data_IF_272124980078
#
_entry.id   IF_272124980078
#
_cell.length_a   1.000
_cell.length_b   1.000
_cell.length_c   1.000
_cell.angle_alpha   90.00
_cell.angle_beta   90.00
_cell.angle_gamma   90.00
#
_symmetry.space_group_name_H-M   'P 1'
#
loop_
_entity.id
_entity.type
_entity.pdbx_description
1 polymer ?
#
# COMPACT_ATOMS: atom_id res chain seq x y z
N UNK A 1 11.16 -23.03 14.07
CA UNK A 1 10.84 -21.66 13.01
C UNK A 1 11.56 -21.07 13.43
N UNK A 2 12.27 -19.81 12.78
CA UNK A 2 12.13 -18.71 13.45
C UNK A 2 11.65 -17.58 13.15
N UNK A 3 11.02 -16.45 14.13
CA UNK A 3 10.52 -15.44 13.35
C UNK A 3 10.96 -14.30 12.57
N UNK A 4 10.26 -13.85 11.56
CA UNK A 4 10.96 -12.98 10.45
C UNK A 4 10.39 -11.56 10.91
N UNK A 5 11.11 -10.70 10.91
CA UNK A 5 10.56 -8.92 11.82
C UNK A 5 10.88 -8.62 10.28
N UNK A 6 9.71 -7.83 9.63
CA UNK A 6 10.04 -7.11 8.39
C UNK A 6 9.70 -5.41 8.94
N UNK A 7 10.05 -4.42 7.47
CA UNK A 7 9.38 -2.78 7.78
C UNK A 7 8.25 -2.88 6.64
N UNK A 8 7.58 -2.09 6.72
CA UNK A 8 6.61 -1.47 5.45
C UNK A 8 6.66 0.14 5.64
N UNK A 9 7.25 0.47 4.73
CA UNK A 9 7.27 1.85 5.34
C UNK A 9 6.06 2.45 4.23
N UNK A 10 5.63 3.72 4.53
CA UNK A 10 4.42 4.43 4.18
C UNK A 10 5.06 5.06 2.68
N UNK A 11 4.28 5.17 2.16
CA UNK A 11 3.93 6.45 0.97
C UNK A 11 4.03 7.38 1.21
N UNK A 12 4.23 8.15 0.28
CA UNK A 12 3.76 9.31 -0.50
C UNK A 12 3.38 9.65 -1.75
N UNK A 13 2.56 10.22 -2.55
CA UNK A 13 2.19 10.15 -3.57
C UNK A 13 2.78 11.98 -3.53
N UNK A 14 4.06 12.96 -4.46
CA UNK A 14 3.84 14.50 -4.33
C UNK A 14 3.73 14.56 -5.87
N UNK A 15 3.33 13.90 -6.65
CA UNK A 15 2.67 14.78 -7.68
C UNK A 15 1.26 13.24 -8.32
N UNK A 16 0.37 13.75 -9.00
CA UNK A 16 -0.39 12.75 -9.58
C UNK A 16 -1.19 13.81 -10.34
N UNK A 17 -1.10 13.53 -12.15
CA UNK A 17 -1.83 13.59 -13.36
C UNK A 17 -2.77 12.16 -13.51
N UNK A 18 -3.94 12.77 -13.70
CA UNK A 18 -5.06 11.77 -14.63
C UNK A 18 -4.84 12.40 -15.90
N UNK A 19 -4.03 11.06 -16.71
CA UNK A 19 -4.35 11.64 -18.15
C UNK A 19 -5.65 11.02 -19.09
N UNK A 20 -6.30 10.57 -18.46
CA UNK A 20 -7.33 9.76 -18.69
C UNK A 20 -8.31 8.73 -18.30
N UNK A 21 -9.37 8.00 -18.80
CA UNK A 21 -10.27 7.57 -18.41
C UNK A 21 -9.92 6.13 -19.53
N UNK A 22 -9.96 4.73 -19.00
CA UNK A 22 -10.01 3.65 -19.45
C UNK A 22 -11.67 2.89 -19.68
N UNK A 23 -12.05 2.14 -20.94
CA UNK A 23 -13.32 1.65 -20.87
C UNK A 23 -13.41 0.36 -19.88
N UNK A 24 -12.43 -0.05 -18.94
CA UNK A 24 -12.83 -0.68 -17.89
C UNK A 24 -13.32 0.01 -16.62
N UNK A 25 -13.13 1.56 -16.70
CA UNK A 25 -13.88 2.36 -15.84
C UNK A 25 -12.33 3.04 -15.10
N UNK A 26 -11.44 2.79 -15.15
CA UNK A 26 -10.06 3.11 -14.11
C UNK A 26 -9.35 4.02 -14.85
N UNK A 27 -9.08 4.96 -14.07
CA UNK A 27 -8.12 6.47 -14.52
C UNK A 27 -6.59 5.82 -15.02
N UNK A 28 -6.14 6.20 -16.09
CA UNK A 28 -4.99 6.52 -16.65
C UNK A 28 -4.02 7.39 -15.43
N UNK A 29 -2.87 6.95 -15.00
CA UNK A 29 -2.07 8.18 -14.35
C UNK A 29 -0.76 8.04 -14.59
N UNK A 30 -0.02 9.48 -14.09
CA UNK A 30 0.98 9.84 -13.80
C UNK A 30 1.85 10.43 -12.74
N UNK A 31 2.63 9.88 -11.86
CA UNK A 31 2.28 9.70 -10.06
C UNK A 31 3.75 9.95 -10.03
N UNK A 32 4.74 10.97 -9.27
CA UNK A 32 5.86 10.80 -8.55
C UNK A 32 5.48 10.27 -7.12
N UNK A 33 5.91 8.94 -6.47
CA UNK A 33 5.84 8.44 -5.14
C UNK A 33 6.91 8.12 -4.61
N UNK A 34 6.58 8.15 -3.62
CA UNK A 34 8.42 7.96 -2.26
C UNK A 34 7.57 7.29 -1.17
N UNK A 35 8.68 6.35 -0.84
CA UNK A 35 9.06 5.94 0.33
C UNK A 35 9.37 6.50 1.48
N UNK A 36 8.63 6.70 2.88
CA UNK A 36 8.93 7.51 3.49
C UNK A 36 10.11 6.28 5.15
N UNK A 37 10.73 7.51 5.98
CA UNK A 37 10.84 6.47 7.17
C UNK A 37 9.62 6.28 8.11
N UNK A 38 8.75 6.70 7.74
CA UNK A 38 7.12 6.37 9.06
C UNK A 38 6.89 4.53 8.23
N UNK A 39 6.69 3.56 9.24
CA UNK A 39 6.69 2.43 9.00
C UNK A 39 5.97 1.18 10.04
N UNK A 40 5.05 0.60 9.41
CA UNK A 40 4.68 -0.46 10.24
C UNK A 40 5.60 -1.67 10.37
N UNK A 41 5.35 -2.53 11.57
CA UNK A 41 6.45 -3.41 11.78
C UNK A 41 5.42 -4.72 11.93
N UNK A 42 5.85 -5.96 10.84
CA UNK A 42 5.32 -7.28 10.65
C UNK A 42 5.88 -8.00 11.61
N UNK A 43 5.59 -9.03 12.17
CA UNK A 43 6.79 -10.35 12.73
C UNK A 43 5.53 -10.88 11.92
N UNK A 44 6.59 -12.43 11.47
CA UNK A 44 5.74 -13.47 10.75
C UNK A 44 6.49 -14.74 11.64
N UNK A 45 5.85 -15.51 11.59
CA UNK A 45 6.13 -16.91 11.93
C UNK A 45 5.88 -17.73 11.28
N UNK A 46 6.53 -18.29 9.86
CA UNK A 46 6.39 -19.11 9.01
C UNK A 46 5.29 -20.25 9.20
N UNK A 47 4.52 -20.75 8.66
CA UNK A 47 3.81 -21.71 8.94
C UNK A 47 3.94 -22.95 7.84
N UNK A 48 3.13 -24.14 7.56
CA UNK A 48 4.10 -24.70 6.88
C UNK A 48 3.34 -24.78 5.47
N UNK A 49 4.08 -25.46 4.36
CA UNK A 49 3.98 -24.96 2.71
C UNK A 49 3.25 -25.89 2.28
N UNK A 50 3.27 -26.98 2.61
CA UNK A 50 1.98 -28.76 2.53
C UNK A 50 0.19 -27.70 2.13
N UNK A 51 0.14 -27.04 2.23
CA UNK A 51 -1.36 -26.25 1.85
C UNK A 51 -2.38 -26.10 1.58
N UNK A 52 -2.92 -25.92 2.90
CA UNK A 52 -4.64 -25.49 2.98
C UNK A 52 -4.66 -24.86 4.00
N UNK A 53 -3.89 -23.86 4.76
CA UNK A 53 -3.99 -22.86 6.11
C UNK A 53 -4.24 -21.36 5.42
N UNK A 54 -5.39 -21.38 5.83
CA UNK A 54 -5.80 -19.44 5.68
C UNK A 54 -4.76 -18.85 6.94
N UNK A 55 -4.57 -18.02 6.28
CA UNK A 55 -3.22 -16.94 6.73
C UNK A 55 -4.00 -16.10 8.40
N UNK A 56 -3.62 -16.70 9.65
CA UNK A 56 -3.66 -15.65 10.33
C UNK A 56 -3.25 -14.43 10.05
N UNK A 57 -3.76 -13.22 10.39
CA UNK A 57 -3.21 -12.31 10.59
C UNK A 57 -4.34 -11.45 11.96
N UNK A 58 -2.99 -11.16 12.78
CA UNK A 58 -3.54 -10.24 14.13
C UNK A 58 -3.09 -8.59 13.49
N UNK A 59 -4.28 -7.54 13.63
CA UNK A 59 -3.10 -5.86 13.22
C UNK A 59 -3.47 -5.57 15.54
N UNK A 60 -2.10 -5.35 15.22
CA UNK A 60 -1.95 -3.93 16.53
C UNK A 60 -2.10 -2.92 15.98
N UNK A 61 -2.91 -1.71 16.47
CA UNK A 61 -3.40 -0.71 16.75
C UNK A 61 -2.52 -0.15 17.54
N UNK A 62 -1.53 0.68 17.22
CA UNK A 62 -0.66 1.81 18.52
C UNK A 62 -0.73 3.52 17.74
N UNK A 63 -1.87 3.33 16.63
CA UNK A 63 -1.38 5.26 16.07
C UNK A 63 -2.72 5.77 17.35
N UNK A 64 -3.39 4.89 17.73
CA UNK A 64 -4.79 5.70 18.99
C UNK A 64 -4.62 5.28 20.40
N UNK A 65 -2.95 4.47 20.63
CA UNK A 65 -2.51 4.06 21.65
C UNK A 65 -3.72 3.01 22.42
N UNK A 66 -4.76 2.46 21.80
CA UNK A 66 -5.50 1.66 22.28
C UNK A 66 -4.88 0.22 22.32
N UNK A 67 -4.01 -0.31 21.69
CA UNK A 67 -3.61 -1.81 21.89
C UNK A 67 -4.50 -2.76 21.15
N UNK A 68 -5.47 -1.98 20.04
CA UNK A 68 -7.10 -2.70 19.80
C UNK A 68 -5.78 -4.11 19.01
N UNK A 69 -6.33 -5.11 19.07
CA UNK A 69 -5.87 -5.75 18.34
C UNK A 69 -7.03 -6.31 17.39
N UNK A 70 -6.95 -6.84 16.41
CA UNK A 70 -8.35 -6.87 15.42
C UNK A 70 -7.74 -8.33 14.67
N UNK A 71 -8.63 -8.91 14.05
CA UNK A 71 -8.19 -10.24 12.95
C UNK A 71 -8.35 -9.84 11.66
N UNK A 72 -7.75 -10.14 10.71
CA UNK A 72 -7.77 -9.57 9.57
C UNK A 72 -8.48 -10.59 8.70
N UNK A 73 -9.60 -10.11 8.04
CA UNK A 73 -10.55 -10.64 7.73
C UNK A 73 -10.35 -11.00 6.40
N UNK A 74 -10.44 -12.19 5.42
CA UNK A 74 -10.83 -12.16 4.10
C UNK A 74 -9.74 -11.20 3.12
N UNK A 75 -10.58 -10.03 2.68
CA UNK A 75 -10.25 -8.93 2.33
C UNK A 75 -9.09 -8.35 2.59
N UNK A 76 -8.01 -8.45 3.63
CA UNK A 76 -6.93 -8.40 4.35
C UNK A 76 -6.10 -8.60 3.20
N UNK A 77 -5.30 -7.22 2.93
CA UNK A 77 -3.95 -7.48 1.82
C UNK A 77 -2.82 -8.40 2.18
N UNK A 78 -2.44 -8.24 3.61
CA UNK A 78 -1.81 -9.45 4.00
C UNK A 78 -1.63 -10.87 3.94
N UNK A 79 -3.25 -11.04 4.00
CA UNK A 79 -4.10 -12.33 3.64
C UNK A 79 -3.93 -12.53 2.23
N UNK A 80 -3.87 -11.89 1.53
CA UNK A 80 -4.49 -12.04 -0.31
C UNK A 80 -2.56 -11.85 -0.64
N UNK A 81 -1.50 -11.22 -0.40
CA UNK A 81 -0.48 -11.51 -0.22
C UNK A 81 -0.05 -12.79 0.08
N UNK A 82 -0.77 -13.31 0.73
CA UNK A 82 0.14 -14.91 1.76
C UNK A 82 -0.48 -16.09 0.24
N UNK A 83 -1.53 -15.78 0.30
CA UNK A 83 -2.59 -16.21 -0.75
C UNK A 83 -1.99 -16.13 -1.76
N UNK A 84 -1.46 -15.75 -2.21
CA UNK A 84 -0.88 -15.09 -3.64
C UNK A 84 0.58 -15.51 -3.98
N UNK A 85 1.42 -15.96 -3.12
CA UNK A 85 2.32 -16.35 -2.93
C UNK A 85 2.30 -17.95 -1.98
N UNK A 86 0.71 -18.28 -2.35
CA UNK A 86 0.91 -19.60 -1.44
C UNK A 86 1.48 -20.28 -0.06
N UNK A 87 2.24 -19.17 0.63
CA UNK A 87 2.63 -19.61 1.32
C UNK A 87 1.56 -19.20 2.91
N UNK A 88 2.22 -19.98 3.62
CA UNK A 88 0.84 -19.86 5.27
C UNK A 88 2.45 -19.08 6.07
N UNK A 89 1.61 -18.19 7.33
CA UNK A 89 2.67 -17.38 8.06
C UNK A 89 1.62 -16.88 9.09
N UNK A 90 2.00 -17.21 10.59
CA UNK A 90 1.21 -16.45 11.51
C UNK A 90 1.47 -14.91 11.44
N UNK A 91 1.15 -13.89 11.57
CA UNK A 91 1.34 -12.62 10.83
C UNK A 91 0.70 -11.68 12.31
N UNK A 92 2.01 -11.02 12.98
CA UNK A 92 1.27 -9.64 13.72
C UNK A 92 2.14 -8.46 13.34
N UNK A 93 0.62 -7.31 13.10
CA UNK A 93 1.59 -6.41 12.09
C UNK A 93 1.09 -5.52 13.41
N UNK A 94 2.36 -4.30 13.82
CA UNK A 94 2.25 -3.29 14.83
C UNK A 94 2.02 -1.88 13.79
N UNK A 95 0.86 -1.36 14.02
CA UNK A 95 0.53 -0.37 13.05
C UNK A 95 1.07 1.17 13.49
N UNK A 96 1.78 1.90 12.64
CA UNK A 96 2.36 3.55 13.34
C UNK A 96 1.97 3.77 12.04
N UNK A 97 1.58 3.71 11.32
CA UNK A 97 1.17 4.76 9.72
C UNK A 97 -0.01 4.84 9.93
N UNK A 98 -0.87 5.79 10.10
CA UNK A 98 -2.37 5.90 10.40
C UNK A 98 -3.52 5.62 9.57
N UNK A 99 -4.52 5.03 9.79
CA UNK A 99 -5.21 4.26 9.04
C UNK A 99 -6.09 5.46 8.03
N UNK A 100 -6.49 4.97 6.55
CA UNK A 100 -6.88 6.16 5.71
C UNK A 100 -6.59 7.57 5.89
N UNK A 101 -5.06 7.78 6.13
CA UNK A 101 -4.41 8.99 6.10
C UNK A 101 -3.93 8.89 4.42
N UNK A 102 -3.97 8.15 3.25
CA UNK A 102 -3.48 8.11 2.01
C UNK A 102 -2.25 7.25 1.94
N UNK A 103 -1.42 7.07 3.43
CA UNK A 103 -0.07 6.85 3.18
C UNK A 103 -0.08 5.29 3.25
N UNK A 104 -1.02 4.45 2.39
CA UNK A 104 -0.26 3.00 1.71
C UNK A 104 -0.05 2.30 2.90
N UNK A 105 -0.28 2.50 4.35
CA UNK A 105 0.24 1.42 5.36
C UNK A 105 -0.33 -0.05 4.59
N UNK A 106 -1.34 -0.30 4.76
CA UNK A 106 -2.00 -1.60 4.36
C UNK A 106 -1.64 -2.49 2.76
N UNK A 107 -1.05 -1.94 2.09
CA UNK A 107 -0.49 -1.95 0.63
C UNK A 107 0.77 -1.95 1.04
N UNK A 108 1.96 -0.72 1.56
CA UNK A 108 3.21 -1.57 2.28
C UNK A 108 3.33 -3.17 2.82
N UNK A 109 2.35 -2.94 4.17
CA UNK A 109 2.28 -4.08 5.05
C UNK A 109 2.08 -6.17 4.22
N UNK A 110 0.89 -6.09 2.87
CA UNK A 110 1.01 -6.81 2.03
C UNK A 110 2.58 -6.52 0.80
N UNK A 111 2.73 -5.78 0.58
CA UNK A 111 3.93 -5.69 -0.13
C UNK A 111 5.22 -6.13 0.95
N UNK A 112 5.42 -6.19 2.08
CA UNK A 112 6.23 -6.62 3.33
C UNK A 112 6.34 -8.32 3.10
N UNK A 113 5.16 -8.71 2.87
CA UNK A 113 4.85 -9.96 2.65
C UNK A 113 5.70 -10.87 1.37
N UNK A 114 5.30 -9.98 0.37
CA UNK A 114 5.65 -10.26 -1.17
C UNK A 114 7.08 -10.36 -0.81
N UNK A 115 7.76 -8.78 -0.38
CA UNK A 115 9.87 -9.32 -0.33
C UNK A 115 9.55 -10.63 0.45
N UNK A 116 9.16 -11.15 1.15
CA UNK A 116 9.61 -12.06 1.99
C UNK A 116 9.34 -13.55 1.61
N UNK A 117 8.63 -13.30 0.89
CA UNK A 117 8.56 -14.69 0.14
C UNK A 117 9.35 -15.13 -1.27
N UNK A 118 10.00 -13.93 -1.78
CA UNK A 118 10.75 -13.31 -2.99
C UNK A 118 9.65 -13.20 -4.21
N UNK A 119 9.05 -12.79 -4.03
CA UNK A 119 8.12 -12.13 -4.88
C UNK A 119 8.20 -10.99 -5.60
N UNK A 120 8.41 -10.79 -7.00
CA UNK A 120 8.77 -9.68 -7.78
C UNK A 120 8.49 -9.21 -9.12
N UNK A 121 6.68 -10.14 -9.08
CA UNK A 121 6.04 -9.91 -10.47
C UNK A 121 4.98 -8.26 -10.05
N UNK A 122 5.73 -6.83 -10.47
CA UNK A 122 5.12 -5.68 -9.84
C UNK A 122 3.81 -5.54 -10.56
N UNK A 123 2.85 -6.29 -12.04
CA UNK A 123 1.92 -5.96 -12.46
C UNK A 123 0.48 -7.44 -11.73
N UNK A 124 1.23 -8.62 -11.37
CA UNK A 124 0.50 -8.93 -10.49
C UNK A 124 0.14 -8.41 -9.05
N UNK A 125 1.37 -8.08 -8.18
CA UNK A 125 1.18 -7.11 -6.93
C UNK A 125 -0.28 -5.89 -6.72
N UNK A 126 -0.48 -5.36 -7.93
CA UNK A 126 -1.01 -4.45 -8.25
C UNK A 126 -2.50 -4.78 -8.02
N UNK A 127 -2.86 -6.34 -7.97
CA UNK A 127 -4.46 -6.95 -8.26
C UNK A 127 -4.30 -7.20 -6.88
N UNK A 128 -3.66 -7.03 -5.79
CA UNK A 128 -3.83 -7.23 -4.30
C UNK A 128 -4.49 -5.56 -3.72
N UNK A 129 -4.09 -4.50 -4.07
CA UNK A 129 -4.04 -3.09 -3.75
C UNK A 129 -3.61 -2.10 -4.53
N UNK A 130 -4.08 -1.07 -4.96
CA UNK A 130 -3.59 -0.11 -6.28
C UNK A 130 -2.26 0.34 -5.91
N UNK A 131 -1.65 0.65 -4.34
CA UNK A 131 -0.57 0.98 -4.31
C UNK A 131 0.44 0.09 -3.77
N UNK A 132 0.27 -1.46 -4.07
CA UNK A 132 0.76 -2.35 -3.20
C UNK A 132 2.45 -2.44 -4.41
N UNK A 133 1.61 -2.12 -5.90
CA UNK A 133 2.91 -2.30 -7.32
C UNK A 133 4.05 -1.65 -6.62
N UNK A 134 3.92 -0.01 -5.94
CA UNK A 134 4.44 0.85 -6.08
C UNK A 134 5.61 0.22 -4.41
N UNK A 135 4.64 -0.08 -3.52
CA UNK A 135 5.32 -0.55 -2.43
C UNK A 135 6.03 -1.68 -2.25
N UNK A 136 6.27 -2.35 -3.25
CA UNK A 136 6.69 -3.64 -3.09
C UNK A 136 8.29 -3.35 -4.09
N UNK A 137 7.86 -2.24 -4.87
CA UNK A 137 9.30 -1.54 -5.44
C UNK A 137 10.28 -1.00 -4.61
N UNK A 138 9.26 -0.08 -4.10
CA UNK A 138 9.68 1.07 -3.20
C UNK A 138 10.91 2.14 -3.43
N UNK A 139 11.32 2.96 -2.07
CA UNK A 139 12.15 3.97 -2.80
C UNK A 139 11.50 5.56 -3.31
N UNK A 140 11.99 5.97 -4.42
CA UNK A 140 11.45 6.94 -5.58
C UNK A 140 11.01 6.68 -6.89
N UNK A 141 10.18 6.58 -7.68
CA UNK A 141 9.55 6.40 -8.59
C UNK A 141 8.92 7.27 -9.23
N UNK A 142 8.36 6.87 -10.26
CA UNK A 142 7.49 7.17 -11.48
C UNK A 142 6.15 6.20 -12.15
N UNK A 143 5.15 6.14 -11.09
CA UNK A 143 4.19 5.33 -11.01
C UNK A 143 3.02 5.48 -12.59
N UNK A 144 2.82 4.58 -13.27
CA UNK A 144 1.94 5.10 -14.36
C UNK A 144 1.22 4.23 -14.43
N UNK A 145 0.22 4.06 -15.77
CA UNK A 145 -0.78 2.94 -16.25
C UNK A 145 -2.16 3.55 -15.17
N UNK A 146 -2.66 2.37 -14.21
CA UNK A 146 -3.54 2.37 -13.26
C UNK A 146 -3.53 2.31 -11.87
N UNK A 147 -1.66 2.25 -11.70
CA UNK A 147 -0.68 2.12 -10.46
C UNK A 147 0.26 0.88 -10.71
N UNK A 148 0.01 0.04 -12.37
CA UNK A 148 0.89 -1.54 -12.04
C UNK A 148 2.27 -1.02 -12.75
N UNK A 149 2.64 -0.16 -13.66
CA UNK A 149 3.81 -0.04 -13.73
C UNK A 149 4.43 1.13 -12.95
N UNK A 150 5.44 0.46 -12.41
CA UNK A 150 6.72 1.32 -12.08
C UNK A 150 8.44 1.53 -12.12
N UNK A 151 8.47 2.22 -12.04
CA UNK A 151 10.02 2.90 -12.48
C UNK A 151 10.71 3.51 -11.40
N UNK A 152 11.83 3.29 -11.40
CA UNK A 152 12.52 3.87 -10.16
C UNK A 152 13.36 4.59 -10.42
N UNK A 153 13.17 5.95 -9.63
CA UNK A 153 13.78 6.82 -9.52
C UNK A 153 15.11 6.98 -9.00
N UNK A 154 16.41 8.01 -8.75
CA UNK A 154 17.40 8.24 -8.49
C UNK A 154 17.08 8.60 -6.88
N UNK A 155 17.51 8.10 -5.43
CA UNK A 155 17.29 8.68 -4.63
C UNK A 155 17.00 9.88 -4.52
N UNK A 156 16.22 11.10 -4.00
CA UNK A 156 16.48 12.25 -3.39
C UNK A 156 16.47 12.47 -1.95
N UNK A 157 16.93 13.38 -1.00
CA UNK A 157 17.29 13.12 0.19
C UNK A 157 16.00 14.60 0.59
N UNK A 158 14.94 14.43 1.26
CA UNK A 158 13.83 15.16 1.41
C UNK A 158 13.04 15.01 2.80
N UNK A 159 13.17 15.88 3.41
CA UNK A 159 12.21 15.66 4.48
C UNK A 159 10.96 16.21 4.55
N UNK A 160 9.87 15.60 5.07
CA UNK A 160 8.20 16.08 5.09
C UNK A 160 7.88 15.83 6.28
N UNK A 161 7.10 17.18 6.75
CA UNK A 161 5.96 16.68 8.02
C UNK A 161 4.26 16.51 7.28
N UNK A 162 4.10 15.48 7.73
CA UNK A 162 2.80 14.62 7.61
C UNK A 162 1.77 15.69 8.88
N UNK A 163 0.65 16.28 8.18
CA UNK A 163 -0.65 16.34 8.77
C UNK A 163 -1.46 15.70 8.15
N UNK A 164 -1.92 15.13 9.30
CA UNK A 164 -3.22 13.64 8.91
C UNK A 164 -4.49 14.20 9.84
N UNK A 165 -5.33 14.54 9.17
CA UNK A 165 -6.67 15.41 10.05
C UNK A 165 -7.03 13.59 10.26
N UNK A 166 -8.31 13.96 11.25
CA UNK A 166 -9.24 12.44 11.44
C UNK A 166 -9.96 12.52 10.41
N UNK A 167 -9.91 12.84 9.11
CA UNK A 167 -10.75 12.64 7.68
C UNK A 167 -10.15 11.62 7.12
N UNK A 168 -11.00 10.54 6.70
CA UNK A 168 -10.73 9.42 5.75
C UNK A 168 -11.13 9.89 4.08
N UNK A 169 -10.73 9.41 3.59
CA UNK A 169 -11.57 10.06 1.76
C UNK A 169 -11.47 8.02 1.22
N UNK A 170 -12.80 7.78 0.98
CA UNK A 170 -12.54 6.44 0.10
C UNK A 170 -11.69 7.16 -1.43
N UNK A 171 -11.11 5.90 -2.21
CA UNK A 171 -10.28 6.29 -3.24
C UNK A 171 -11.14 6.52 -4.26
N UNK A 172 -11.97 5.74 -4.33
CA UNK A 172 -13.24 5.44 -5.43
C UNK A 172 -13.71 6.34 -5.26
N UNK A 173 -14.29 7.49 -3.96
CA UNK A 173 -15.41 8.07 -3.47
C UNK A 173 -14.50 9.95 -4.70
N UNK A 174 -13.16 9.68 -4.23
CA UNK A 174 -12.43 10.97 -5.14
C UNK A 174 -12.30 10.79 -6.47
N UNK A 175 -11.95 10.07 -7.13
CA UNK A 175 -12.36 9.54 -8.54
C UNK A 175 -13.53 9.96 -9.28
N UNK A 176 -14.58 9.59 -8.56
CA UNK A 176 -16.10 9.73 -8.58
C UNK A 176 -16.40 11.24 -8.63
N UNK A 177 -16.09 12.08 -7.81
CA UNK A 177 -16.26 13.40 -7.20
C UNK A 177 -14.99 14.09 -8.31
N UNK A 178 -13.94 13.63 -8.98
CA UNK A 178 -13.18 14.41 -9.74
C UNK A 178 -13.70 14.23 -11.18
N UNK A 179 -14.39 13.17 -11.77
CA UNK A 179 -15.15 12.82 -13.04
C UNK A 179 -16.13 13.99 -13.17
N UNK A 180 -16.85 14.27 -11.46
CA UNK A 180 -18.16 14.91 -11.81
C UNK A 180 -17.58 16.44 -11.92
N UNK A 181 -16.30 16.79 -11.47
CA UNK A 181 -16.43 17.92 -11.92
C UNK A 181 -15.76 18.73 -13.16
N UNK A 182 -15.70 17.85 -14.30
CA UNK A 182 -15.31 17.88 -15.49
C UNK A 182 -13.65 17.48 -15.85
N UNK A 183 -12.96 16.78 -14.96
CA UNK A 183 -11.49 16.52 -14.73
C UNK A 183 -10.52 17.91 -14.82
N UNK A 184 -10.71 18.12 -13.19
CA UNK A 184 -10.14 19.31 -13.10
C UNK A 184 -8.54 18.89 -13.30
N UNK A 185 -7.67 20.31 -13.12
CA UNK A 185 -6.12 19.46 -13.07
C UNK A 185 -6.02 20.76 -11.75
N UNK A 186 -4.72 19.90 -10.94
CA UNK A 186 -4.52 21.04 -9.46
C UNK A 186 -3.64 21.71 -9.72
N UNK A 187 -3.51 22.92 -8.93
CA UNK A 187 -2.53 23.54 -8.95
C UNK A 187 -1.20 23.70 -8.68
N UNK A 188 -1.16 22.39 -7.50
CA UNK A 188 0.57 21.83 -6.80
C UNK A 188 0.37 20.75 -7.99
N UNK A 189 0.63 19.96 -8.52
CA UNK A 189 0.77 19.40 -9.41
C UNK A 189 0.01 17.99 -8.82
N UNK A 190 -0.89 18.10 -8.57
CA UNK A 190 -1.97 16.54 -7.63
C UNK A 190 -3.49 17.06 -8.16
N UNK A 191 -3.96 16.36 -9.59
CA UNK A 191 -5.28 16.54 -9.72
C UNK A 191 -6.48 15.87 -8.69
N UNK A 192 -6.14 15.44 -7.79
CA UNK A 192 -6.97 14.54 -6.90
C UNK A 192 -7.35 15.70 -6.05
N UNK A 193 -6.77 16.88 -5.59
CA UNK A 193 -6.93 17.70 -4.29
C UNK A 193 -8.17 18.48 -4.75
#
# INVERSE_FOLDING_TARGET
MTDVTLAAPAKLTLSLRVLGRRDDGYHLIDAEMVSVNLFDELVLTPGPTDGCFDPVVQIEDRTDGSGLVVHGGIDDLVAKALRLVGRSADVVVSKSIPAGAGLGGGSSDAAAVLRWAGFDNVPSASQIGADVAFCLVGGRARVTGIGEVVESLPFEDRTFTLLTPPVSCSTPAVYRRWDEMGGPTGDHGNDLE
#
